data_IF_959781481366
#
_entry.id   IF_959781481366
#
_cell.length_a   1.000
_cell.length_b   1.000
_cell.length_c   1.000
_cell.angle_alpha   90.00
_cell.angle_beta   90.00
_cell.angle_gamma   90.00
#
_symmetry.space_group_name_H-M   'P 1'
#
loop_
_entity.id
_entity.type
_entity.pdbx_description
1 polymer ?
#
# COMPACT_ATOMS: atom_id res chain seq x y z
N UNK A 1 4.54 25.22 -11.80
CA UNK A 1 4.40 25.08 -12.89
C UNK A 1 3.26 23.67 -12.90
N UNK A 2 2.56 23.56 -13.50
CA UNK A 2 1.54 22.28 -14.15
C UNK A 2 2.01 21.30 -14.79
N UNK A 3 1.51 19.82 -14.50
CA UNK A 3 2.11 19.17 -15.03
C UNK A 3 1.01 17.97 -15.47
N UNK A 4 1.08 17.80 -16.59
CA UNK A 4 -0.15 16.51 -17.16
C UNK A 4 0.00 15.53 -16.53
N UNK A 5 -0.91 15.48 -15.46
CA UNK A 5 -0.66 14.13 -14.66
C UNK A 5 -2.15 12.95 -14.76
N UNK A 6 -2.01 11.70 -15.37
CA UNK A 6 -2.62 10.76 -15.67
C UNK A 6 -3.01 9.83 -14.17
N UNK A 7 -4.55 10.07 -13.89
CA UNK A 7 -4.89 8.94 -12.87
C UNK A 7 -5.84 7.84 -14.12
N UNK A 8 -5.70 6.65 -13.39
CA UNK A 8 -6.06 5.73 -14.33
C UNK A 8 -6.86 4.56 -12.94
N UNK A 9 -7.98 3.48 -13.38
CA UNK A 9 -8.04 2.63 -12.25
C UNK A 9 -8.74 1.42 -13.25
N UNK A 10 -7.96 0.28 -13.16
CA UNK A 10 -8.18 -1.54 -13.49
C UNK A 10 -9.49 -1.71 -13.24
N UNK A 11 -10.77 -1.87 -14.01
CA UNK A 11 -12.19 -1.60 -13.58
C UNK A 11 -12.96 -2.36 -14.91
N UNK A 12 -12.44 -3.78 -15.73
CA UNK A 12 -13.35 -3.58 -16.85
C UNK A 12 -14.66 -4.09 -16.80
N UNK A 13 -14.84 -4.83 -15.94
CA UNK A 13 -16.58 -4.89 -16.18
C UNK A 13 -17.54 -3.61 -15.35
N UNK A 14 -16.52 -3.03 -14.76
CA UNK A 14 -17.71 -1.73 -14.20
C UNK A 14 -18.03 -0.70 -15.44
N UNK A 15 -19.34 -0.49 -15.24
CA UNK A 15 -19.87 0.28 -16.01
C UNK A 15 -19.01 1.89 -15.99
N UNK A 16 -18.81 2.91 -14.80
CA UNK A 16 -18.26 4.03 -14.51
C UNK A 16 -17.60 4.27 -13.49
N UNK A 17 -16.43 4.99 -13.96
CA UNK A 17 -15.71 5.94 -12.44
C UNK A 17 -15.52 7.21 -12.81
N UNK A 18 -15.10 7.73 -11.81
CA UNK A 18 -14.50 9.58 -11.91
C UNK A 18 -13.64 9.43 -10.58
N UNK A 19 -12.66 9.96 -11.10
CA UNK A 19 -11.47 10.86 -9.86
C UNK A 19 -12.04 11.49 -9.15
N UNK A 20 -11.73 11.48 -7.81
CA UNK A 20 -12.46 12.49 -6.89
C UNK A 20 -11.24 13.23 -5.82
N UNK A 21 -11.12 14.58 -5.66
CA UNK A 21 -10.08 14.96 -5.09
C UNK A 21 -10.13 16.72 -5.60
N UNK A 22 -9.84 17.03 -4.00
CA UNK A 22 -10.36 18.72 -3.95
C UNK A 22 -9.65 19.33 -4.55
N UNK A 23 -8.36 19.30 -5.63
CA UNK A 23 -7.72 19.72 -6.52
C UNK A 23 -9.15 19.68 -8.12
N UNK A 24 -9.91 19.69 -7.63
CA UNK A 24 -10.60 19.13 -9.05
C UNK A 24 -11.42 20.43 -9.10
N UNK A 25 -12.59 20.98 -9.90
CA UNK A 25 -13.52 21.35 -9.84
C UNK A 25 -14.45 20.70 -9.70
N UNK A 26 -15.71 21.21 -9.14
CA UNK A 26 -16.86 20.64 -8.01
C UNK A 26 -16.16 19.23 -7.17
N UNK A 27 -14.63 18.85 -6.97
CA UNK A 27 -14.23 17.85 -6.42
C UNK A 27 -14.25 16.29 -7.22
N UNK A 28 -14.70 16.44 -8.46
CA UNK A 28 -15.00 15.54 -9.14
C UNK A 28 -14.67 15.79 -10.64
N UNK A 29 -14.14 14.63 -11.43
CA UNK A 29 -13.84 14.22 -13.01
C UNK A 29 -13.92 12.76 -13.44
N UNK A 30 -15.50 12.85 -14.06
CA UNK A 30 -15.45 11.72 -14.88
C UNK A 30 -13.96 11.25 -15.57
N UNK A 31 -13.95 9.86 -15.76
CA UNK A 31 -13.42 9.02 -16.86
C UNK A 31 -13.58 8.17 -17.66
N UNK A 32 -12.86 8.22 -18.69
CA UNK A 32 -13.04 7.19 -19.90
C UNK A 32 -12.67 5.93 -19.68
N UNK A 33 -13.37 5.17 -20.21
CA UNK A 33 -13.03 3.55 -20.28
C UNK A 33 -11.81 3.38 -21.33
N UNK A 34 -10.88 3.02 -21.46
CA UNK A 34 -10.36 2.29 -22.70
C UNK A 34 -10.71 0.80 -22.82
N UNK A 35 -10.12 0.47 -24.53
CA UNK A 35 -10.87 -0.77 -24.60
C UNK A 35 -10.24 -1.85 -24.21
N UNK A 36 -9.06 -1.77 -22.98
CA UNK A 36 -8.23 -2.23 -22.41
C UNK A 36 -8.74 -2.58 -21.17
N UNK A 37 -10.04 -1.71 -20.73
CA UNK A 37 -10.46 -2.30 -19.37
C UNK A 37 -10.47 -1.09 -18.56
N UNK A 38 -8.95 -0.16 -18.69
CA UNK A 38 -8.41 0.82 -17.83
C UNK A 38 -9.65 2.01 -17.95
N UNK A 39 -10.22 2.43 -16.60
CA UNK A 39 -10.65 3.84 -16.25
C UNK A 39 -9.98 5.07 -16.10
N UNK A 40 -9.40 5.96 -17.02
CA UNK A 40 -8.40 7.21 -17.22
C UNK A 40 -9.24 8.61 -17.41
N UNK A 41 -8.49 9.59 -16.48
CA UNK A 41 -8.36 11.04 -16.86
C UNK A 41 -6.98 11.75 -16.61
N UNK A 42 -7.17 12.60 -17.15
CA UNK A 42 -5.92 13.67 -16.78
C UNK A 42 -5.97 14.94 -16.42
N UNK A 43 -4.72 15.35 -15.15
CA UNK A 43 -5.50 16.98 -14.71
C UNK A 43 -4.29 17.32 -14.39
N UNK A 44 -4.09 18.70 -14.29
CA UNK A 44 -2.77 20.03 -14.47
C UNK A 44 -2.52 20.17 -12.93
N UNK A 45 -1.50 19.57 -12.18
CA UNK A 45 -1.20 19.77 -11.09
C UNK A 45 0.00 20.37 -10.92
N UNK A 46 0.51 20.98 -10.05
CA UNK A 46 1.67 21.31 -9.53
C UNK A 46 2.20 20.10 -8.50
N UNK A 47 3.99 20.50 -8.94
CA UNK A 47 4.55 19.71 -8.09
C UNK A 47 4.42 19.73 -5.88
N UNK A 48 3.65 18.70 -5.71
CA UNK A 48 2.75 19.06 -4.19
C UNK A 48 2.75 17.25 -4.34
N UNK A 49 1.37 17.47 -2.74
CA UNK A 49 1.06 15.91 -2.04
C UNK A 49 -0.49 16.14 -2.46
N UNK A 50 -1.36 15.31 -3.17
CA UNK A 50 -2.63 15.68 -3.17
C UNK A 50 -3.07 14.41 -2.69
N UNK A 51 -4.39 14.40 -1.87
CA UNK A 51 -5.42 12.98 -1.29
C UNK A 51 -6.41 13.19 -2.32
N UNK A 52 -6.65 11.55 -2.87
CA UNK A 52 -7.59 11.42 -4.15
C UNK A 52 -8.80 10.11 -3.80
N UNK A 53 -9.33 9.94 -4.15
CA UNK A 53 -10.11 8.68 -4.21
C UNK A 53 -11.14 8.53 -5.54
N UNK A 54 -11.32 7.17 -6.09
CA UNK A 54 -11.94 6.96 -7.15
C UNK A 54 -13.69 6.89 -6.35
N UNK A 55 -14.68 7.20 -7.24
CA UNK A 55 -15.98 6.34 -6.97
C UNK A 55 -16.15 5.55 -8.58
N UNK A 56 -16.60 4.51 -8.31
CA UNK A 56 -16.63 3.66 -9.30
C UNK A 56 -18.38 2.59 -9.15
N UNK A 57 -18.93 2.64 -10.35
CA UNK A 57 -20.77 2.17 -10.16
C UNK A 57 -19.96 0.31 -10.37
N UNK A 58 -20.19 0.16 -8.56
CA UNK A 58 -19.92 -1.30 -7.90
C UNK A 58 -20.41 -2.34 -8.82
N UNK A 59 -19.89 -3.59 -9.16
CA UNK A 59 -20.06 -5.30 -9.17
C UNK A 59 -19.87 -5.89 -8.22
N UNK A 60 -19.55 -5.28 -7.11
CA UNK A 60 -19.53 -6.20 -6.05
C UNK A 60 -20.74 -6.89 -5.64
N UNK A 61 -20.98 -8.15 -5.14
CA UNK A 61 -21.66 -8.72 -4.86
C UNK A 61 -22.14 -8.59 -3.02
N UNK A 62 -21.59 -7.67 -2.91
CA UNK A 62 -21.46 -7.09 -1.50
C UNK A 62 -22.26 -5.66 -1.14
N UNK A 63 -22.13 -5.00 -2.13
CA UNK A 63 -22.84 -3.59 -2.44
C UNK A 63 -24.02 -4.04 -3.71
N UNK A 64 -25.27 -2.93 -3.74
CA UNK A 64 -25.49 -2.93 -4.57
C UNK A 64 -25.14 -2.28 -5.79
N UNK A 65 -25.30 -3.69 -7.22
CA UNK A 65 -25.09 -3.42 -8.09
C UNK A 65 -25.43 -1.95 -8.66
N UNK A 66 -24.57 -1.59 -9.69
CA UNK A 66 -24.70 -0.35 -10.10
C UNK A 66 -24.94 0.81 -9.25
N UNK A 67 -24.74 0.87 -8.00
CA UNK A 67 -24.69 2.09 -7.16
C UNK A 67 -23.06 2.64 -7.07
N UNK A 68 -22.95 3.96 -7.08
CA UNK A 68 -21.93 4.60 -6.61
C UNK A 68 -21.29 4.15 -5.10
N UNK A 69 -19.67 4.08 -5.46
CA UNK A 69 -19.18 3.49 -4.08
C UNK A 69 -17.79 3.98 -4.43
N UNK A 70 -17.45 4.70 -2.94
CA UNK A 70 -16.02 5.90 -3.17
C UNK A 70 -15.42 4.26 -2.80
N UNK A 71 -14.25 4.62 -3.74
CA UNK A 71 -12.83 3.07 -3.36
C UNK A 71 -11.45 4.36 -2.94
N UNK A 72 -10.60 3.61 -2.43
CA UNK A 72 -9.54 4.32 -2.20
C UNK A 72 -8.52 3.62 -3.67
N UNK A 73 -7.77 4.38 -3.79
CA UNK A 73 -6.70 3.71 -5.53
C UNK A 73 -6.44 2.15 -4.95
N UNK A 74 -6.51 1.11 -5.86
CA UNK A 74 -5.76 -0.21 -4.96
C UNK A 74 -4.55 -0.26 -5.30
N UNK A 75 -3.82 0.59 -6.20
CA UNK A 75 -2.96 0.62 -6.14
C UNK A 75 -1.50 1.94 -5.23
N UNK A 76 -2.83 2.19 -4.63
CA UNK A 76 -2.14 3.60 -3.59
C UNK A 76 -1.01 2.66 -2.62
N UNK A 77 0.46 3.73 -2.94
CA UNK A 77 1.36 3.87 -1.95
C UNK A 77 1.05 4.06 -0.45
N UNK A 78 0.92 5.31 -0.22
CA UNK A 78 0.30 5.82 1.14
C UNK A 78 -1.11 5.70 0.89
N UNK A 79 -1.79 5.69 2.24
CA UNK A 79 -3.32 5.88 2.30
C UNK A 79 -3.88 6.99 3.56
N UNK A 80 -4.35 7.95 3.97
CA UNK A 80 -4.75 8.55 5.07
C UNK A 80 -6.15 7.70 5.01
N UNK A 81 -5.74 7.30 6.21
CA UNK A 81 -7.08 6.36 7.02
C UNK A 81 -8.08 6.98 7.53
N UNK A 82 -7.80 7.92 8.04
CA UNK A 82 -8.59 9.00 8.72
C UNK A 82 -9.63 9.60 7.50
N UNK A 83 -9.26 9.99 6.22
CA UNK A 83 -10.14 10.74 5.38
C UNK A 83 -10.33 9.40 4.20
N UNK A 84 -10.16 8.01 4.46
CA UNK A 84 -10.53 6.99 3.51
C UNK A 84 -10.08 7.39 2.19
N UNK A 85 -8.94 8.03 1.94
CA UNK A 85 -7.93 8.57 1.21
C UNK A 85 -6.58 7.99 0.20
N UNK A 86 -6.20 7.92 -0.83
CA UNK A 86 -5.35 7.54 -1.26
C UNK A 86 -4.83 8.68 -1.29
N UNK A 87 -3.04 8.86 -1.46
CA UNK A 87 -1.95 10.23 -1.54
C UNK A 87 -1.31 9.73 -2.66
N UNK A 88 -1.13 10.59 -3.84
CA UNK A 88 0.10 10.56 -4.61
C UNK A 88 0.59 12.08 -4.27
N UNK A 89 2.33 11.80 -4.37
CA UNK A 89 2.93 13.02 -4.42
C UNK A 89 3.75 13.08 -5.80
N UNK A 90 3.67 14.13 -6.07
CA UNK A 90 4.31 15.03 -7.82
C UNK A 90 5.55 15.34 -7.54
N UNK A 91 6.95 15.28 -7.90
CA UNK A 91 8.01 15.90 -8.27
C UNK A 91 8.50 15.49 -9.50
N UNK A 92 9.23 16.97 -9.76
CA UNK A 92 9.45 17.05 -11.36
C UNK A 92 8.65 16.94 -12.81
N UNK A 93 7.00 16.87 -12.20
CA UNK A 93 6.14 16.47 -12.98
C UNK A 93 5.92 14.98 -13.13
N UNK A 94 6.66 14.08 -12.34
CA UNK A 94 6.15 12.80 -12.25
C UNK A 94 5.59 12.18 -10.88
N UNK A 95 4.42 11.07 -10.94
CA UNK A 95 4.55 10.54 -9.18
C UNK A 95 5.05 9.99 -9.13
N UNK A 96 5.81 10.13 -7.88
CA UNK A 96 6.67 9.22 -7.05
C UNK A 96 6.20 8.84 -5.50
N UNK A 97 6.64 7.73 -5.05
CA UNK A 97 6.30 7.09 -3.66
C UNK A 97 7.22 7.98 -2.59
N UNK A 98 8.38 8.09 -3.06
CA UNK A 98 9.29 9.03 -2.31
C UNK A 98 10.66 9.16 -2.68
N UNK A 99 12.02 10.01 -2.13
CA UNK A 99 12.84 10.41 -2.56
C UNK A 99 14.23 9.53 -1.64
N UNK A 100 13.45 8.22 -1.64
CA UNK A 100 14.78 7.70 -0.84
C UNK A 100 15.73 6.93 -1.51
N UNK A 101 16.99 7.13 -1.30
CA UNK A 101 18.26 6.33 -2.26
C UNK A 101 19.04 5.39 -1.89
N UNK A 102 18.61 4.30 -2.02
CA UNK A 102 19.48 3.35 -1.43
C UNK A 102 20.75 3.02 -1.32
N UNK A 103 20.98 2.56 -0.52
CA UNK A 103 22.70 2.48 0.44
C UNK A 103 23.30 1.26 -0.04
N UNK A 104 22.55 0.41 0.01
CA UNK A 104 22.84 -1.10 0.47
C UNK A 104 22.45 -2.40 -0.74
N UNK A 105 22.39 -1.97 -1.71
CA UNK A 105 21.87 -2.92 -2.72
C UNK A 105 22.58 -3.81 -3.27
N UNK A 106 24.05 -3.43 -3.14
CA UNK A 106 24.98 -4.49 -3.63
C UNK A 106 25.63 -5.78 -2.58
N UNK A 107 25.34 -5.92 -1.27
CA UNK A 107 25.52 -6.22 -0.57
C UNK A 107 25.12 -7.87 -0.35
N UNK A 108 26.03 -8.71 -0.28
CA UNK A 108 26.37 -9.99 -0.58
C UNK A 108 25.51 -11.06 1.07
N UNK A 109 24.05 -10.96 1.32
CA UNK A 109 23.39 -11.40 2.40
C UNK A 109 23.43 -13.00 2.15
N UNK A 110 23.41 -13.75 3.50
CA UNK A 110 23.44 -15.08 3.97
C UNK A 110 22.39 -16.20 2.90
N UNK A 111 22.94 -17.00 2.51
CA UNK A 111 21.81 -17.65 1.86
C UNK A 111 20.65 -18.71 2.68
N UNK A 112 19.47 -18.31 1.51
CA UNK A 112 18.46 -18.90 2.36
C UNK A 112 18.75 -20.55 3.49
N UNK A 113 19.07 -21.41 3.16
CA UNK A 113 19.57 -21.87 3.93
C UNK A 113 20.49 -22.13 5.46
N UNK A 114 20.86 -21.16 5.28
CA UNK A 114 21.57 -20.54 6.89
C UNK A 114 21.06 -19.51 7.39
N UNK A 115 19.91 -19.40 7.35
CA UNK A 115 18.82 -18.26 8.05
C UNK A 115 18.59 -18.49 9.56
N UNK A 116 18.88 -17.71 10.71
CA UNK A 116 18.50 -18.05 12.05
C UNK A 116 17.23 -16.46 11.69
N UNK A 117 16.09 -17.14 11.56
CA UNK A 117 15.01 -16.27 11.78
C UNK A 117 14.33 -15.51 12.42
N UNK A 118 14.44 -14.39 12.98
CA UNK A 118 13.53 -13.33 13.78
C UNK A 118 12.12 -13.54 13.76
N UNK A 119 11.30 -13.99 13.42
CA UNK A 119 9.88 -13.52 13.31
C UNK A 119 9.08 -12.97 14.24
N UNK A 120 8.63 -11.26 13.26
CA UNK A 120 7.76 -10.58 14.40
C UNK A 120 6.86 -9.76 13.98
N UNK A 121 5.42 -9.29 14.93
CA UNK A 121 4.69 -8.93 14.68
C UNK A 121 5.41 -7.25 14.97
N UNK A 122 5.34 -6.41 14.03
CA UNK A 122 5.73 -4.91 14.23
C UNK A 122 5.26 -4.03 15.32
N UNK A 123 3.96 -4.29 15.51
CA UNK A 123 3.66 -3.33 17.06
C UNK A 123 3.60 -3.97 17.88
N UNK A 124 3.96 -5.30 17.97
CA UNK A 124 4.19 -5.92 19.73
C UNK A 124 5.52 -5.93 19.77
N UNK A 125 6.77 -5.68 18.90
CA UNK A 125 8.12 -5.86 19.07
C UNK A 125 8.65 -4.90 20.67
N UNK A 126 7.93 -3.99 20.95
CA UNK A 126 8.09 -2.96 22.10
C UNK A 126 7.58 -3.60 23.35
N UNK A 127 7.79 -3.42 24.55
CA UNK A 127 7.19 -3.47 25.79
C UNK A 127 5.90 -2.96 26.03
N UNK A 128 5.51 -1.81 25.43
CA UNK A 128 4.32 -1.50 25.23
C UNK A 128 3.66 -2.02 24.00
N UNK A 129 2.49 -2.68 24.33
CA UNK A 129 1.97 -2.91 22.95
C UNK A 129 0.80 -2.04 22.32
N UNK A 130 1.05 -2.37 21.03
CA UNK A 130 0.63 -1.37 20.34
C UNK A 130 1.71 0.17 19.76
N UNK A 131 3.30 0.00 20.23
CA UNK A 131 3.57 1.64 19.99
C UNK A 131 5.11 1.16 19.29
N UNK A 132 5.06 -0.57 18.50
CA UNK A 132 6.14 -0.78 17.87
C UNK A 132 5.81 -0.27 16.58
N UNK A 133 7.35 -0.11 15.75
CA UNK A 133 7.00 0.71 14.27
C UNK A 133 8.47 0.44 13.88
N UNK A 134 8.86 0.80 12.76
CA UNK A 134 9.93 0.26 12.00
C UNK A 134 11.47 1.10 12.38
N UNK A 135 11.12 2.22 13.22
CA UNK A 135 12.27 3.51 14.15
C UNK A 135 12.44 2.15 15.17
N UNK A 136 11.52 1.76 15.96
CA UNK A 136 11.59 0.67 17.24
C UNK A 136 12.60 -0.74 17.29
N UNK A 137 12.36 -1.05 15.95
CA UNK A 137 13.36 -1.92 15.31
C UNK A 137 14.36 -1.18 14.94
N UNK A 138 14.45 -0.58 14.54
CA UNK A 138 15.92 0.19 13.82
C UNK A 138 16.51 0.31 15.12
N UNK A 139 16.21 0.55 16.02
CA UNK A 139 16.99 1.06 17.33
C UNK A 139 16.82 0.13 18.35
N UNK A 140 16.50 -1.85 17.43
CA UNK A 140 17.19 -2.20 18.27
C UNK A 140 17.95 -3.58 17.32
N UNK A 141 18.70 -2.54 15.87
CA UNK A 141 19.15 -3.92 15.31
C UNK A 141 20.42 -4.67 15.59
N UNK A 142 21.47 -3.87 16.63
CA UNK A 142 22.87 -4.22 17.29
C UNK A 142 22.20 -5.44 18.48
N UNK A 143 20.94 -5.10 18.80
CA UNK A 143 20.34 -6.88 19.91
C UNK A 143 20.00 -7.52 19.21
N UNK A 144 19.28 -7.68 17.97
CA UNK A 144 18.95 -8.65 17.23
C UNK A 144 20.07 -8.97 16.96
N UNK A 145 21.27 -8.54 16.36
CA UNK A 145 22.39 -9.14 15.55
C UNK A 145 23.40 -9.64 16.58
N UNK A 146 23.24 -9.02 18.06
CA UNK A 146 24.01 -9.60 19.46
C UNK A 146 23.30 -10.92 19.80
N UNK A 147 21.94 -11.03 19.36
CA UNK A 147 21.33 -12.23 19.79
C UNK A 147 21.99 -13.21 18.72
N UNK A 148 22.34 -13.10 17.29
CA UNK A 148 22.39 -13.70 16.33
C UNK A 148 21.88 -14.18 15.44
N UNK A 149 20.95 -13.51 15.43
CA UNK A 149 19.84 -13.84 14.03
C UNK A 149 20.54 -12.63 13.10
N UNK A 150 20.08 -13.70 11.64
CA UNK A 150 20.68 -12.57 10.24
C UNK A 150 19.40 -12.77 9.18
N UNK A 151 18.27 -12.76 9.94
CA UNK A 151 17.37 -12.67 9.18
C UNK A 151 15.88 -12.04 9.83
N UNK A 152 15.09 -10.68 9.70
CA UNK A 152 14.01 -11.15 9.94
C UNK A 152 12.91 -10.61 9.48
N UNK A 153 12.00 -11.64 9.75
CA UNK A 153 10.96 -12.16 8.84
C UNK A 153 9.69 -11.02 9.79
N UNK A 154 8.75 -10.29 8.96
CA UNK A 154 8.09 -9.48 9.68
C UNK A 154 6.21 -10.42 9.37
N UNK A 155 5.72 -9.97 9.97
CA UNK A 155 3.84 -10.54 9.76
C UNK A 155 3.79 -9.57 8.57
N UNK A 156 2.61 -9.46 8.23
CA UNK A 156 2.11 -8.12 7.36
C UNK A 156 2.17 -6.95 7.65
N UNK A 157 3.33 -6.10 6.93
CA UNK A 157 2.92 -4.51 7.23
C UNK A 157 2.20 -3.98 6.85
N UNK A 158 1.29 -4.51 5.61
CA UNK A 158 0.63 -3.53 4.28
C UNK A 158 -0.24 -3.19 5.71
N UNK A 159 -1.46 -2.16 4.97
CA UNK A 159 -2.54 -1.58 6.05
C UNK A 159 -3.99 -2.86 6.15
N UNK A 160 -4.30 -2.45 7.17
CA UNK A 160 -5.24 -3.44 7.58
C UNK A 160 -6.54 -2.63 8.48
N UNK A 161 -7.65 -3.03 8.70
CA UNK A 161 -8.69 -2.77 9.46
C UNK A 161 -8.04 -3.55 11.15
N UNK A 162 -8.06 -2.71 12.08
CA UNK A 162 -8.03 -2.98 13.64
C UNK A 162 -6.79 -3.74 13.91
N UNK A 163 -6.75 -4.23 15.06
CA UNK A 163 -5.32 -5.27 15.71
C UNK A 163 -5.89 -6.51 15.53
N UNK A 164 -7.11 -7.05 15.25
CA UNK A 164 -7.28 -8.43 14.91
C UNK A 164 -6.95 -8.95 14.20
N UNK A 165 -6.29 -10.11 13.96
CA UNK A 165 -5.70 -10.56 12.31
C UNK A 165 -4.21 -10.43 12.50
N UNK A 166 -3.10 -10.23 13.32
CA UNK A 166 -2.32 -9.74 13.13
C UNK A 166 -1.54 -9.00 11.49
N UNK A 167 -2.33 -8.56 10.67
CA UNK A 167 -2.18 -8.13 9.58
C UNK A 167 -2.54 -9.26 8.68
N UNK A 168 -3.51 -9.77 8.61
CA UNK A 168 -3.45 -11.26 7.31
C UNK A 168 -4.78 -10.52 6.79
N UNK A 169 -5.38 -9.80 7.57
CA UNK A 169 -6.64 -9.26 6.92
C UNK A 169 -6.51 -7.92 6.12
N UNK A 170 -5.83 -8.37 4.89
CA UNK A 170 -5.65 -6.81 4.42
C UNK A 170 -7.00 -5.74 3.88
N UNK A 171 -6.63 -4.54 3.73
CA UNK A 171 -6.67 -3.92 3.03
C UNK A 171 -6.56 -2.97 1.87
N UNK A 172 -5.39 -2.83 2.03
CA UNK A 172 -4.91 -2.30 1.31
C UNK A 172 -2.95 -2.85 0.95
N UNK A 173 -3.31 -3.42 -0.47
CA UNK A 173 -2.04 -4.53 -0.84
C UNK A 173 -0.50 -3.43 -0.79
N UNK A 174 -0.66 -1.98 -1.25
CA UNK A 174 0.20 -1.47 -1.66
C UNK A 174 0.77 -0.25 -0.75
N UNK A 175 -0.02 -0.01 0.70
CA UNK A 175 -0.17 0.92 1.60
C UNK A 175 0.59 0.19 2.65
N UNK A 176 1.46 0.73 3.09
CA UNK A 176 1.88 0.02 4.87
C UNK A 176 1.03 0.92 6.00
N UNK A 177 0.93 -0.24 6.68
CA UNK A 177 0.33 0.55 8.09
C UNK A 177 1.04 1.69 8.29
N UNK A 178 -0.13 3.03 8.45
CA UNK A 178 0.30 4.09 9.07
C UNK A 178 0.88 4.31 10.17
N UNK A 179 0.95 3.27 11.02
CA UNK A 179 1.05 3.34 12.68
C UNK A 179 2.66 2.85 12.88
N UNK A 180 2.89 2.06 11.64
CA UNK A 180 4.71 1.51 11.62
C UNK A 180 5.22 2.28 11.21
N UNK A 181 5.20 3.52 10.78
CA UNK A 181 6.29 4.41 10.17
C UNK A 181 5.53 4.98 8.25
N UNK A 182 6.45 5.43 7.62
CA UNK A 182 5.87 5.69 5.91
C UNK A 182 7.19 5.08 5.38
N UNK A 183 6.70 4.91 3.96
CA UNK A 183 7.67 4.07 2.74
C UNK A 183 9.06 4.13 3.08
N UNK A 184 9.92 5.40 3.24
CA UNK A 184 11.00 5.92 3.36
C UNK A 184 11.64 5.03 4.84
N UNK A 185 10.88 4.73 5.89
CA UNK A 185 11.54 4.61 7.40
C UNK A 185 11.23 2.51 7.35
N UNK A 186 10.48 1.79 6.32
CA UNK A 186 10.68 0.98 5.82
C UNK A 186 11.89 0.57 5.08
N UNK A 187 11.81 1.28 3.95
CA UNK A 187 13.31 1.35 3.75
C UNK A 187 14.84 1.59 3.83
N UNK A 188 14.70 2.22 5.00
CA UNK A 188 15.71 2.57 5.50
C UNK A 188 15.74 1.64 6.87
N UNK A 189 14.96 1.05 6.85
CA UNK A 189 15.07 -0.58 7.68
C UNK A 189 15.54 -1.66 7.24
N UNK A 190 15.21 -1.79 5.93
CA UNK A 190 15.94 -2.61 4.91
C UNK A 190 17.52 -2.17 4.70
N UNK A 191 17.93 -0.91 4.17
CA UNK A 191 19.01 -0.81 4.19
C UNK A 191 20.21 -1.22 5.33
N UNK A 192 19.42 -0.57 6.94
CA UNK A 192 20.38 -1.13 7.87
C UNK A 192 20.18 -2.47 8.41
N UNK A 193 19.40 -3.29 7.77
CA UNK A 193 19.58 -4.61 7.73
C UNK A 193 20.79 -5.13 7.22
N UNK A 194 20.74 -4.61 5.83
CA UNK A 194 21.68 -5.08 4.62
C UNK A 194 23.03 -4.61 4.77
N UNK A 195 23.29 -3.71 5.79
CA UNK A 195 24.77 -3.14 6.12
C UNK A 195 25.09 -4.27 7.19
N UNK A 196 24.14 -4.60 7.79
CA UNK A 196 24.39 -5.69 8.94
C UNK A 196 24.80 -7.26 8.16
N UNK A 197 24.12 -7.43 7.15
CA UNK A 197 24.36 -8.67 6.45
C UNK A 197 23.10 -9.76 6.94
N UNK A 198 21.98 -8.56 7.26
CA UNK A 198 21.03 -9.46 7.53
C UNK A 198 19.76 -9.36 6.56
N UNK A 199 18.72 -10.15 6.49
CA UNK A 199 17.85 -10.30 5.38
C UNK A 199 16.43 -10.29 6.08
N UNK A 200 16.06 -9.15 5.03
CA UNK A 200 14.70 -8.62 5.79
C UNK A 200 13.47 -9.46 4.49
N UNK A 201 12.72 -10.52 5.36
CA UNK A 201 11.58 -11.43 4.87
C UNK A 201 10.23 -10.55 5.16
N UNK A 202 9.30 -10.22 4.14
CA UNK A 202 8.31 -9.58 4.28
C UNK A 202 6.75 -11.06 4.19
N UNK A 203 5.77 -11.47 5.10
CA UNK A 203 4.63 -12.29 4.66
C UNK A 203 3.67 -11.69 3.90
N UNK A 204 3.01 -11.87 2.89
CA UNK A 204 2.59 -11.66 1.79
C UNK A 204 1.41 -12.18 1.42
N UNK A 205 0.28 -11.38 1.92
CA UNK A 205 -1.28 -12.26 2.00
C UNK A 205 -1.56 -11.82 0.52
N UNK A 206 -2.11 -12.75 -0.38
CA UNK A 206 -2.56 -12.73 -1.69
C UNK A 206 -3.74 -13.47 -1.98
N UNK A 207 -3.90 -14.19 -1.13
CA UNK A 207 -5.48 -15.34 -1.25
C UNK A 207 -6.87 -14.50 -0.87
N UNK A 208 -6.89 -13.50 -0.19
CA UNK A 208 -7.74 -13.24 -0.16
C UNK A 208 -7.89 -11.23 0.55
N UNK A 209 -8.61 -10.73 0.75
CA UNK A 209 -8.65 -8.90 1.54
C UNK A 209 -10.29 -9.16 2.37
N UNK A 210 -9.82 -7.90 2.99
CA UNK A 210 -11.26 -7.19 3.70
C UNK A 210 -12.19 -7.38 2.40
N UNK A 211 -13.78 -7.00 3.52
CA UNK A 211 -14.43 -6.70 2.80
C UNK A 211 -14.69 -5.78 2.46
N UNK A 212 -14.57 -4.15 2.97
CA UNK A 212 -13.66 -3.06 2.66
C UNK A 212 -12.93 -2.39 1.86
N UNK A 213 -12.00 -3.72 1.27
CA UNK A 213 -10.85 -3.78 0.47
C UNK A 213 -11.51 -2.74 -1.05
N UNK A 214 -10.55 -2.10 -1.79
CA UNK A 214 -11.22 -1.75 -3.26
C UNK A 214 -11.50 -2.45 -3.79
N UNK A 215 -10.63 -3.49 -4.05
CA UNK A 215 -10.75 -4.55 -4.85
C UNK A 215 -12.33 -5.60 -4.45
N UNK A 216 -12.30 -5.55 -3.46
CA UNK A 216 -13.75 -6.10 -3.26
C UNK A 216 -15.12 -5.38 -3.25
N UNK A 217 -14.92 -3.93 -3.25
CA UNK A 217 -15.78 -3.17 -3.44
C UNK A 217 -15.90 -2.31 -5.00
N UNK A 218 -14.99 -3.03 -6.11
CA UNK A 218 -14.63 -2.89 -6.95
C UNK A 218 -15.68 -3.50 -7.50
N UNK A 219 -15.26 -5.34 -7.89
CA UNK A 219 -15.87 -6.60 -7.64
C UNK A 219 -15.42 -7.81 -7.75
N UNK A 220 -16.15 -7.81 -6.23
CA UNK A 220 -15.29 -9.63 -5.51
C UNK A 220 -15.11 -10.20 -6.51
N UNK A 221 -16.13 -10.67 -7.72
CA UNK A 221 -16.21 -12.31 -7.95
C UNK A 221 -14.89 -12.29 -9.29
N UNK A 222 -14.90 -10.94 -9.64
CA UNK A 222 -13.81 -10.41 -10.93
C UNK A 222 -12.26 -10.97 -10.32
N UNK A 223 -11.85 -10.09 -8.75
CA UNK A 223 -11.13 -10.58 -8.21
C UNK A 223 -10.74 -12.07 -7.54
N UNK A 224 -11.50 -12.24 -7.02
CA UNK A 224 -11.73 -13.33 -6.15
C UNK A 224 -12.45 -14.74 -5.86
N UNK A 225 -13.21 -14.62 -7.38
CA UNK A 225 -13.96 -16.12 -8.07
C UNK A 225 -13.05 -16.65 -8.85
N UNK A 226 -13.03 -17.79 -9.52
CA UNK A 226 -12.24 -18.82 -10.24
C UNK A 226 -12.73 -18.20 -12.09
N UNK A 227 -14.54 -18.06 -11.37
CA UNK A 227 -15.13 -18.03 -12.86
C UNK A 227 -15.53 -16.53 -13.12
N UNK A 228 -14.78 -15.43 -13.59
CA UNK A 228 -15.01 -14.17 -14.41
C UNK A 228 -15.94 -14.40 -15.30
N UNK A 229 -16.95 -13.69 -15.24
CA UNK A 229 -18.21 -13.92 -16.19
C UNK A 229 -18.09 -13.23 -17.14
#
# INVERSE_FOLDING_TARGET
MKHSIEFKLWAPYNPKASLVGDFLEDSIAEMEKGDDGYFRTTVELEDGRYAYKFRVKSQSPFLDIDEWTYVIDPYATEVDESEQQGIIRIKDGEIIIDDYVWQQDDVDLPNPDELIIYEMLVQDFTKKEGEGSFQTILDRLDYLQELGVNALEFMPVQSCPMEIGWGYNLRHYFALRSSYGKPADLKRLVDECHARGMRLILDVVLNHSESEAPLTQIDYNYWYRKDPK
#
